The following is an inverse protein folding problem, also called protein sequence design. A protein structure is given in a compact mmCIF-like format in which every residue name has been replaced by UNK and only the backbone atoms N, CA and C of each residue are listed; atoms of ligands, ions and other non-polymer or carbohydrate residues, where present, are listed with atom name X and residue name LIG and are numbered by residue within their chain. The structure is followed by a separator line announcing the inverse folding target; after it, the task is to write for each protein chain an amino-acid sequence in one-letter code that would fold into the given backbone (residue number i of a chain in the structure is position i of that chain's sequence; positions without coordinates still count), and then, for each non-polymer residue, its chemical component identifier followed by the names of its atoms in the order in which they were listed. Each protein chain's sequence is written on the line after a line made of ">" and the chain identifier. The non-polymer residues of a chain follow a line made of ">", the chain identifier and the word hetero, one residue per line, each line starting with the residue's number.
data_IF_815930281949
#
_entry.id   IF_815930281949
#
_cell.length_a   1.000
_cell.length_b   1.000
_cell.length_c   1.000
_cell.angle_alpha   90.00
_cell.angle_beta   90.00
_cell.angle_gamma   90.00
#
_symmetry.space_group_name_H-M   'P 1'
#
loop_
_entity.id
_entity.type
_entity.pdbx_description
1 polymer ?
#
# COMPACT_ATOMS: atom_id res chain seq x y z
N UNK A 1 44.27 -37.83 41.76
CA UNK A 1 42.62 -37.17 41.51
C UNK A 1 42.92 -35.71 41.29
N UNK A 2 43.50 -35.42 39.91
CA UNK A 2 43.40 -33.92 39.45
C UNK A 2 42.51 -33.30 39.59
N UNK A 3 42.65 -32.09 40.77
CA UNK A 3 41.04 -31.45 40.74
C UNK A 3 41.50 -30.27 39.34
N UNK A 4 40.71 -30.48 38.54
CA UNK A 4 40.52 -28.74 37.58
C UNK A 4 40.58 -27.84 38.56
N UNK A 5 40.66 -26.55 38.45
CA UNK A 5 40.19 -25.60 38.69
C UNK A 5 39.20 -25.04 38.12
N UNK A 6 38.34 -24.51 38.37
CA UNK A 6 36.84 -23.89 37.75
C UNK A 6 36.88 -23.03 37.91
N UNK A 7 37.50 -22.03 36.95
CA UNK A 7 37.42 -20.09 36.91
C UNK A 7 35.95 -19.98 36.54
N UNK A 8 35.66 -19.10 37.64
CA UNK A 8 34.80 -18.55 38.05
C UNK A 8 34.79 -17.56 37.60
N UNK A 9 33.51 -17.04 36.53
CA UNK A 9 33.22 -15.22 35.75
C UNK A 9 33.41 -14.06 37.06
N UNK A 10 34.21 -13.38 36.65
CA UNK A 10 33.96 -12.35 37.43
C UNK A 10 32.82 -11.82 37.94
N UNK A 11 32.27 -11.06 38.61
CA UNK A 11 30.77 -9.87 38.93
C UNK A 11 31.25 -8.83 37.85
N UNK A 12 32.26 -8.11 37.74
CA UNK A 12 32.70 -7.49 36.47
C UNK A 12 32.92 -7.33 35.03
N UNK A 13 32.90 -9.19 35.14
CA UNK A 13 32.73 -9.05 33.49
C UNK A 13 31.43 -9.79 32.81
N UNK A 14 30.63 -10.02 34.35
CA UNK A 14 29.48 -9.94 33.71
C UNK A 14 28.16 -8.52 33.85
N UNK A 15 28.91 -7.48 34.41
CA UNK A 15 28.36 -6.14 34.14
C UNK A 15 28.54 -5.52 33.37
N UNK A 16 30.34 -5.96 32.62
CA UNK A 16 30.19 -5.15 31.30
C UNK A 16 29.96 -5.71 30.16
N UNK A 17 29.53 -6.93 30.09
CA UNK A 17 28.40 -7.32 28.85
C UNK A 17 26.89 -6.80 29.26
N UNK A 18 26.27 -7.07 30.51
CA UNK A 18 25.03 -6.35 29.97
C UNK A 18 24.77 -5.01 29.94
N UNK A 19 26.01 -3.97 29.96
CA UNK A 19 26.06 -2.59 29.37
C UNK A 19 25.87 -3.02 27.83
N UNK A 20 27.45 -3.51 27.32
CA UNK A 20 26.99 -3.72 26.26
C UNK A 20 26.06 -3.80 25.75
N UNK A 21 25.61 -5.08 25.52
CA UNK A 21 24.49 -5.65 25.37
C UNK A 21 23.06 -4.21 25.48
N UNK A 22 23.42 -3.92 26.25
CA UNK A 22 22.18 -2.51 26.28
C UNK A 22 22.35 -1.75 25.58
N UNK A 23 23.89 -0.98 25.68
CA UNK A 23 24.19 -0.03 24.40
C UNK A 23 23.54 -0.48 22.87
N UNK A 24 24.01 -1.58 22.46
CA UNK A 24 24.06 -1.99 21.56
C UNK A 24 22.20 -2.68 21.12
N UNK A 25 21.47 -2.58 21.88
CA UNK A 25 19.92 -2.63 21.99
C UNK A 25 19.28 -1.94 21.44
N UNK A 26 19.47 -1.03 21.78
CA UNK A 26 19.30 0.76 21.86
C UNK A 26 18.91 1.28 20.66
N UNK A 27 20.54 1.18 19.75
CA UNK A 27 21.15 1.44 18.92
C UNK A 27 20.49 0.75 17.58
N UNK A 28 20.06 -0.09 17.91
CA UNK A 28 19.29 -1.71 17.07
C UNK A 28 18.00 -0.81 16.57
N UNK A 29 16.95 -0.86 17.85
CA UNK A 29 15.95 -0.89 17.79
C UNK A 29 15.17 0.78 17.27
N UNK A 30 16.22 1.83 17.10
CA UNK A 30 16.33 3.38 16.36
C UNK A 30 16.37 2.75 15.28
N UNK A 31 17.51 2.33 14.82
CA UNK A 31 17.66 2.05 13.29
C UNK A 31 16.59 1.09 12.67
N UNK A 32 16.15 0.02 13.18
CA UNK A 32 15.20 -0.82 12.95
C UNK A 32 13.80 0.04 12.46
N UNK A 33 13.07 0.91 12.85
CA UNK A 33 11.89 1.48 13.18
C UNK A 33 12.35 2.51 11.52
N UNK A 34 13.71 2.74 10.66
CA UNK A 34 13.79 3.27 9.46
C UNK A 34 14.16 2.51 8.71
N UNK A 35 14.24 1.19 8.87
CA UNK A 35 14.26 0.09 7.78
C UNK A 35 12.96 -0.47 7.36
N UNK A 36 12.18 -0.43 8.26
CA UNK A 36 10.96 -1.78 8.38
C UNK A 36 9.77 -0.13 7.50
N UNK A 37 9.96 1.08 7.90
CA UNK A 37 9.01 2.06 7.20
C UNK A 37 9.76 1.84 5.74
N UNK A 38 11.16 1.71 5.41
CA UNK A 38 11.10 1.48 3.81
C UNK A 38 10.73 0.35 3.15
N UNK A 39 10.46 -0.70 3.95
CA UNK A 39 10.02 -1.79 3.40
C UNK A 39 8.76 -2.16 2.93
N UNK A 40 8.17 -1.10 4.11
CA UNK A 40 6.64 -1.44 3.57
C UNK A 40 6.31 -0.28 2.27
N UNK A 41 7.48 0.90 2.40
CA UNK A 41 6.60 1.41 1.38
C UNK A 41 7.43 1.31 -0.17
N UNK A 42 8.39 0.19 -0.13
CA UNK A 42 8.34 -0.49 -1.00
C UNK A 42 7.15 -1.51 -1.66
N UNK A 43 6.70 -2.17 -0.70
CA UNK A 43 5.60 -2.91 -0.40
C UNK A 43 4.36 -2.50 -0.82
N UNK A 44 4.01 -0.95 -0.83
CA UNK A 44 2.90 -0.28 -1.07
C UNK A 44 3.19 0.28 -2.90
N UNK A 45 4.85 0.28 -3.00
CA UNK A 45 4.63 0.53 -4.29
C UNK A 45 4.34 -1.13 -5.32
N UNK A 46 4.83 -2.19 -4.74
CA UNK A 46 4.30 -3.37 -5.44
C UNK A 46 3.14 -3.51 -5.95
N UNK A 47 2.40 -3.00 -4.47
CA UNK A 47 0.72 -3.16 -4.71
C UNK A 47 -0.25 -2.22 -5.43
N UNK A 48 0.73 -1.41 -5.45
CA UNK A 48 -0.12 -0.38 -6.50
C UNK A 48 -0.13 -0.63 -7.95
N UNK A 49 1.17 -1.13 -8.06
CA UNK A 49 1.52 -1.79 -9.32
C UNK A 49 0.61 -3.12 -10.00
N UNK A 50 0.56 -3.66 -8.85
CA UNK A 50 -0.11 -4.95 -9.27
C UNK A 50 -1.42 -4.01 -9.36
N UNK A 51 -2.24 -3.48 -8.89
CA UNK A 51 -3.62 -2.81 -9.08
C UNK A 51 -3.70 -2.24 -10.56
N UNK A 52 -2.58 -0.82 -10.77
CA UNK A 52 -2.71 -0.42 -12.05
C UNK A 52 -3.05 -1.94 -13.01
N UNK A 53 -1.78 -3.11 -13.37
CA UNK A 53 -1.75 -3.63 -14.59
C UNK A 53 -3.01 -4.64 -14.35
N UNK A 54 -3.88 -4.44 -12.92
CA UNK A 54 -5.63 -5.56 -13.11
C UNK A 54 -6.30 -4.77 -13.62
N UNK A 55 -6.09 -3.30 -13.49
CA UNK A 55 -7.03 -2.46 -14.27
C UNK A 55 -7.11 -2.36 -15.81
N UNK A 56 -5.71 -2.34 -16.32
CA UNK A 56 -5.22 -1.90 -17.74
C UNK A 56 -5.68 -3.48 -18.31
N UNK A 57 -5.36 -4.58 -17.35
CA UNK A 57 -6.20 -6.00 -17.83
C UNK A 57 -8.02 -5.55 -18.19
N UNK A 58 -8.37 -5.04 -17.13
CA UNK A 58 -9.95 -4.90 -16.97
C UNK A 58 -10.06 -3.93 -18.54
N UNK A 59 -9.33 -3.06 -18.60
CA UNK A 59 -9.79 -1.86 -19.69
C UNK A 59 -9.31 -2.27 -21.04
N UNK A 60 -8.52 -3.52 -21.45
CA UNK A 60 -8.16 -4.22 -22.50
C UNK A 60 -9.37 -5.47 -22.86
N UNK A 61 -10.49 -5.74 -21.46
CA UNK A 61 -10.86 -6.47 -22.08
C UNK A 61 -12.63 -6.14 -22.39
N UNK A 62 -12.88 -5.02 -21.37
CA UNK A 62 -14.37 -4.25 -21.63
C UNK A 62 -14.39 -3.18 -22.24
N UNK A 63 -13.23 -2.65 -22.32
CA UNK A 63 -13.13 -1.23 -23.33
C UNK A 63 -13.33 -0.11 -21.90
N UNK A 64 -13.52 -0.18 -20.89
CA UNK A 64 -13.81 0.90 -19.79
C UNK A 64 -13.34 0.80 -18.51
N UNK A 65 -12.57 1.31 -18.29
CA UNK A 65 -11.67 1.51 -16.17
C UNK A 65 -13.44 0.66 -15.41
N UNK A 66 -13.10 0.33 -14.25
CA UNK A 66 -14.30 -0.53 -13.32
C UNK A 66 -14.71 1.27 -12.73
N UNK A 67 -16.26 1.42 -12.22
CA UNK A 67 -16.47 2.58 -11.32
C UNK A 67 -16.00 2.43 -9.95
N UNK A 68 -16.36 3.48 -9.51
CA UNK A 68 -15.69 3.52 -8.22
C UNK A 68 -16.44 2.58 -7.10
N UNK A 69 -17.86 2.76 -7.03
CA UNK A 69 -18.86 1.62 -6.57
C UNK A 69 -18.33 -0.01 -7.31
N UNK A 70 -18.16 -0.76 -8.08
CA UNK A 70 -17.40 -1.73 -7.99
C UNK A 70 -16.30 -1.94 -7.70
N UNK A 71 -15.46 -1.00 -7.70
CA UNK A 71 -14.00 -1.21 -7.15
C UNK A 71 -14.43 -1.08 -5.14
N UNK A 72 -15.64 -1.04 -4.80
CA UNK A 72 -15.76 -0.76 -3.32
C UNK A 72 -16.52 -2.01 -3.09
N UNK A 73 -16.89 -3.25 -4.09
CA UNK A 73 -17.59 -4.58 -3.79
C UNK A 73 -16.47 -5.64 -3.74
N UNK A 74 -16.82 -6.23 -3.09
CA UNK A 74 -14.87 -6.66 -2.37
C UNK A 74 -15.20 -8.58 -3.35
N UNK A 75 -16.80 -8.85 -3.63
CA UNK A 75 -16.37 -9.78 -4.99
C UNK A 75 -15.61 -9.53 -6.14
N UNK A 76 -16.23 -8.34 -6.60
CA UNK A 76 -15.99 -7.86 -8.16
C UNK A 76 -14.61 -7.79 -8.01
N UNK A 77 -13.57 -7.31 -7.00
CA UNK A 77 -12.30 -7.36 -6.99
C UNK A 77 -11.78 -8.71 -7.08
N UNK A 78 -12.22 -9.50 -5.92
CA UNK A 78 -11.65 -10.90 -6.53
C UNK A 78 -11.83 -11.89 -7.49
N UNK A 79 -12.63 -11.02 -8.29
CA UNK A 79 -12.99 -11.60 -9.47
C UNK A 79 -11.84 -11.15 -10.40
N UNK A 80 -12.14 -9.82 -10.22
CA UNK A 80 -10.49 -9.01 -11.19
C UNK A 80 -8.60 -9.65 -10.70
N UNK A 81 -9.22 -10.68 -9.66
CA UNK A 81 -7.74 -11.43 -9.00
C UNK A 81 -6.94 -10.36 -8.22
N UNK A 82 -7.50 -9.18 -7.50
CA UNK A 82 -7.30 -8.63 -6.82
C UNK A 82 -7.09 -9.34 -4.96
N UNK A 83 -6.32 -9.67 -4.50
CA UNK A 83 -6.68 -9.95 -2.99
C UNK A 83 -6.76 -8.84 -2.04
N UNK A 84 -7.94 -8.94 -1.00
CA UNK A 84 -7.34 -8.73 0.29
C UNK A 84 -6.53 -7.46 0.79
N UNK A 85 -5.07 -8.66 0.40
CA UNK A 85 -3.39 -8.17 0.91
C UNK A 85 -2.89 -7.13 -0.05
N UNK A 86 -3.65 -6.98 -0.97
CA UNK A 86 -2.41 -6.10 -2.55
C UNK A 86 -3.79 -4.40 -2.18
N UNK A 87 -4.86 -4.52 -1.37
CA UNK A 87 -5.73 -3.96 -1.13
C UNK A 87 -5.75 -2.60 0.14
N UNK A 88 -4.57 -3.25 1.05
CA UNK A 88 -4.59 -2.82 2.37
C UNK A 88 -3.00 -2.29 2.22
N UNK A 89 -2.72 -1.27 2.67
CA UNK A 89 -1.39 -1.04 3.24
C UNK A 89 -0.43 -1.11 4.27
N UNK A 90 0.47 -1.84 4.19
CA UNK A 90 1.49 -2.16 5.59
C UNK A 90 1.00 -1.33 6.26
N UNK A 91 1.30 -2.06 7.70
CA UNK A 91 0.93 -1.30 9.03
C UNK A 91 -0.56 -1.07 9.98
N UNK A 92 -1.48 -1.93 9.15
CA UNK A 92 -3.12 -1.88 9.50
C UNK A 92 -3.59 -1.19 8.83
N UNK A 93 -3.68 -0.72 7.58
CA UNK A 93 -4.26 -0.03 6.95
C UNK A 93 -5.72 -0.44 6.55
N UNK A 94 -6.67 0.02 6.21
CA UNK A 94 -7.83 -0.25 5.71
C UNK A 94 -7.65 -0.65 4.13
N UNK A 95 -8.07 -1.53 3.77
CA UNK A 95 -9.00 -1.66 2.35
C UNK A 95 -9.11 -0.91 1.39
N UNK A 96 -8.99 -1.19 0.02
CA UNK A 96 -9.01 0.30 -1.16
C UNK A 96 -10.52 0.90 -0.57
N UNK A 97 -10.71 2.08 -0.60
CA UNK A 97 -11.31 2.95 -0.26
C UNK A 97 -11.58 4.15 -1.24
N UNK A 98 -12.89 4.62 -2.10
CA UNK A 98 -13.29 5.22 -2.61
C UNK A 98 -13.02 7.23 -1.82
N UNK A 99 -12.06 7.45 -2.12
CA UNK A 99 -11.35 8.84 -1.53
C UNK A 99 -11.05 9.82 -2.71
N UNK A 100 -11.30 10.96 -2.42
CA UNK A 100 -10.50 12.11 -3.28
C UNK A 100 -9.33 12.92 -2.79
N UNK A 101 -9.03 13.05 -1.59
CA UNK A 101 -8.09 13.21 -0.64
C UNK A 101 -6.79 12.21 0.20
N UNK A 102 -6.07 11.87 -0.06
CA UNK A 102 -4.70 11.46 0.28
C UNK A 102 -5.15 10.57 1.58
N UNK A 103 -5.68 9.64 1.65
CA UNK A 103 -5.98 8.92 2.77
C UNK A 103 -4.71 8.06 3.97
N UNK A 104 -4.02 8.32 5.09
CA UNK A 104 -3.24 7.82 5.45
C UNK A 104 -2.97 6.43 5.45
N UNK A 105 -4.54 5.66 5.75
CA UNK A 105 -4.04 4.06 6.21
C UNK A 105 -5.02 3.63 4.82
N UNK A 106 -5.43 3.76 3.79
CA UNK A 106 -5.74 3.32 2.96
C UNK A 106 -5.16 3.52 1.28
N UNK A 107 -5.51 2.81 0.06
CA UNK A 107 -4.84 3.48 -0.92
C UNK A 107 -6.86 3.61 -1.78
N UNK A 108 -6.68 4.73 -2.25
CA UNK A 108 -7.69 5.52 -2.71
C UNK A 108 -7.96 5.01 -4.40
N UNK A 109 -9.54 4.73 -4.74
CA UNK A 109 -9.74 4.80 -6.06
C UNK A 109 -10.82 5.89 -6.65
N UNK A 110 -10.44 6.31 -7.85
CA UNK A 110 -11.72 6.93 -8.15
C UNK A 110 -11.67 7.16 -9.78
N UNK A 111 -12.35 6.93 -10.26
CA UNK A 111 -12.37 6.53 -11.87
C UNK A 111 -13.22 7.72 -12.76
N UNK A 112 -13.08 8.19 -13.78
CA UNK A 112 -13.20 9.22 -14.34
C UNK A 112 -14.01 9.64 -15.91
N UNK A 113 -15.48 9.50 -16.25
CA UNK A 113 -15.61 9.80 -17.48
C UNK A 113 -15.15 11.04 -17.94
N UNK A 114 -15.61 10.88 -19.49
CA UNK A 114 -15.19 11.88 -20.41
C UNK A 114 -16.42 13.01 -20.90
N UNK A 115 -17.87 12.81 -20.05
CA UNK A 115 -19.07 13.67 -20.06
C UNK A 115 -19.67 13.96 -18.84
N UNK A 116 -19.80 14.86 -18.04
CA UNK A 116 -20.26 14.72 -16.50
C UNK A 116 -22.34 14.29 -16.68
N UNK A 117 -22.60 13.86 -15.67
CA UNK A 117 -23.76 13.48 -15.65
C UNK A 117 -24.23 14.13 -14.16
N UNK A 118 -25.37 15.11 -14.14
CA UNK A 118 -25.75 15.96 -13.35
C UNK A 118 -24.14 16.88 -12.82
N UNK A 119 -23.35 17.34 -13.60
CA UNK A 119 -21.96 18.27 -13.02
C UNK A 119 -21.03 17.25 -12.32
N UNK A 120 -21.13 16.10 -12.46
CA UNK A 120 -20.61 15.40 -11.64
C UNK A 120 -19.25 14.13 -12.87
N UNK A 121 -17.84 14.01 -12.72
CA UNK A 121 -17.27 13.55 -13.64
C UNK A 121 -16.83 12.21 -13.26
N UNK A 122 -16.82 11.82 -11.85
CA UNK A 122 -16.69 10.86 -11.23
C UNK A 122 -17.74 9.63 -11.42
N UNK A 123 -17.07 8.61 -11.67
CA UNK A 123 -17.98 7.17 -12.00
C UNK A 123 -18.46 6.13 -11.03
N UNK A 124 -19.42 7.00 -10.02
CA UNK A 124 -20.06 6.45 -8.56
C UNK A 124 -21.23 5.75 -8.75
N UNK A 125 -22.05 5.88 -10.07
CA UNK A 125 -23.62 5.34 -9.99
C UNK A 125 -23.29 3.94 -10.64
N UNK A 126 -24.74 3.75 -10.69
CA UNK A 126 -24.88 2.41 -11.35
C UNK A 126 -24.56 2.10 -12.94
N UNK A 127 -24.01 1.37 -13.79
CA UNK A 127 -23.40 1.18 -14.99
C UNK A 127 -24.93 1.50 -15.20
N UNK A 128 -25.04 2.88 -16.12
CA UNK A 128 -25.92 2.92 -17.70
C UNK A 128 -24.89 1.99 -17.69
N UNK A 129 -25.10 1.11 -19.49
CA UNK A 129 -23.97 0.50 -19.56
C UNK A 129 -23.29 1.56 -21.13
N UNK A 130 -23.75 2.90 -21.06
CA UNK A 130 -22.99 3.62 -22.19
C UNK A 130 -22.13 4.92 -21.31
N UNK A 131 -21.96 5.01 -20.00
CA UNK A 131 -20.99 5.23 -19.14
C UNK A 131 -19.90 5.04 -19.56
N UNK A 132 -19.01 5.30 -20.13
CA UNK A 132 -17.56 4.46 -19.95
C UNK A 132 -16.74 5.67 -19.21
N UNK A 133 -15.89 4.67 -18.47
CA UNK A 133 -15.17 5.49 -17.39
C UNK A 133 -13.89 5.62 -18.04
N UNK A 134 -13.17 6.13 -18.66
CA UNK A 134 -12.12 6.81 -19.44
C UNK A 134 -10.50 6.93 -18.42
N UNK A 135 -10.53 7.28 -17.29
CA UNK A 135 -9.90 7.67 -16.19
C UNK A 135 -9.81 7.15 -15.28
N UNK A 136 -8.79 6.60 -14.79
CA UNK A 136 -8.83 6.76 -12.95
C UNK A 136 -7.38 7.29 -12.71
N UNK A 137 -7.55 7.55 -11.06
CA UNK A 137 -6.27 8.03 -10.08
C UNK A 137 -6.27 7.12 -8.70
N UNK A 138 -4.78 6.32 -8.94
CA UNK A 138 -4.54 5.65 -7.70
C UNK A 138 -3.97 7.02 -6.83
N UNK A 139 -4.33 6.72 -5.45
CA UNK A 139 -3.75 7.80 -4.43
C UNK A 139 -3.34 6.94 -3.12
N UNK A 140 -1.98 7.46 -2.88
CA UNK A 140 -1.47 6.04 -1.42
C UNK A 140 -0.82 6.96 -0.83
N UNK A 141 -0.19 6.80 0.51
CA UNK A 141 0.69 7.81 1.14
C UNK A 141 2.14 6.76 1.89
N UNK A 142 3.35 7.34 1.03
CA UNK A 142 4.61 6.98 1.66
C UNK A 142 4.20 6.99 2.80
N UNK A 143 5.29 6.75 3.98
CA UNK A 143 5.70 6.78 5.28
C UNK A 143 7.22 7.90 5.02
N UNK A 144 8.00 7.60 3.81
CA UNK A 144 9.06 8.22 3.83
C UNK A 144 9.07 9.93 3.02
N UNK A 145 7.87 9.89 2.67
CA UNK A 145 7.81 10.63 1.20
C UNK A 145 5.95 11.45 1.52
N UNK A 146 5.56 12.42 1.73
CA UNK A 146 4.35 12.76 1.61
C UNK A 146 3.36 12.69 -0.21
N UNK A 147 2.75 11.90 -0.01
CA UNK A 147 1.71 11.73 -1.26
C UNK A 147 1.81 11.30 -2.17
N UNK A 148 1.96 10.34 -2.61
CA UNK A 148 1.69 9.99 -4.22
C UNK A 148 0.60 10.00 -4.77
N UNK A 149 0.23 10.18 -5.59
CA UNK A 149 -0.94 10.36 -6.64
C UNK A 149 -0.20 9.82 -8.08
N UNK A 150 -1.05 8.14 -8.48
CA UNK A 150 -0.49 7.94 -9.68
C UNK A 150 -1.96 8.26 -10.52
N UNK A 151 -2.16 8.96 -11.23
CA UNK A 151 -3.18 9.27 -12.68
C UNK A 151 -2.70 8.39 -13.60
N UNK A 152 -3.79 7.79 -14.48
CA UNK A 152 -3.67 6.90 -15.29
C UNK A 152 -4.96 7.99 -16.54
N UNK A 153 -4.74 8.80 -17.48
CA UNK A 153 -5.78 9.05 -18.54
C UNK A 153 -5.54 8.66 -19.53
N UNK A 154 -6.49 7.87 -20.15
CA UNK A 154 -6.68 7.20 -21.30
C UNK A 154 -6.36 8.46 -22.91
N UNK A 155 -6.05 9.52 -22.54
CA UNK A 155 -5.98 10.79 -23.15
C UNK A 155 -4.26 11.01 -23.36
N UNK A 156 -3.43 10.07 -22.66
CA UNK A 156 -1.94 10.43 -22.62
C UNK A 156 -0.85 9.47 -23.22
N UNK A 157 -1.55 8.54 -23.82
CA UNK A 157 -0.42 7.68 -24.20
C UNK A 157 -0.11 7.90 -26.20
N UNK A 158 -0.42 9.20 -26.41
CA UNK A 158 0.05 9.35 -27.92
C UNK A 158 1.30 9.98 -27.98
#
# INVERSE_FOLDING_TARGET
>A
MTRTKQNGFTIVELLIVIVVIGILAAITIVAFNGVQARARDSERVSEIKSIHKKLEMYHAEKGYYPTSTQMMNATFRQDMGLSVGTLTPPGNGSSLGYCWSNAPDRYCYVSRRAVPVAGNYDCTGSVDPNETCISYALSYRLESNPTVEVRQNSLNNS
#
